data_IF_237573100273
#
_entry.id   IF_237573100273
#
_cell.length_a   1.000
_cell.length_b   1.000
_cell.length_c   1.000
_cell.angle_alpha   90.00
_cell.angle_beta   90.00
_cell.angle_gamma   90.00
#
_symmetry.space_group_name_H-M   'P 1'
#
loop_
_entity.id
_entity.type
_entity.pdbx_description
1 polymer ?
#
# COMPACT_ATOMS: atom_id res chain seq x y z
N UNK A 1 -24.60 -18.33 3.00
CA UNK A 1 -24.14 -17.02 2.78
C UNK A 1 -22.84 -17.04 2.60
N UNK A 2 -22.36 -16.95 1.39
CA UNK A 2 -20.79 -17.27 1.40
C UNK A 2 -20.58 -15.46 0.90
N UNK A 3 -20.17 -15.00 2.25
CA UNK A 3 -19.10 -13.76 2.71
C UNK A 3 -17.67 -14.28 2.05
N UNK A 4 -17.48 -14.12 0.82
CA UNK A 4 -15.55 -14.32 0.61
C UNK A 4 -14.76 -12.77 0.70
N UNK A 5 -14.94 -12.22 1.90
CA UNK A 5 -14.32 -10.96 2.27
C UNK A 5 -12.70 -11.41 2.31
N UNK A 6 -12.87 -11.15 0.84
CA UNK A 6 -11.40 -11.21 0.03
C UNK A 6 -10.45 -10.29 0.35
N UNK A 7 -9.84 -10.42 1.39
CA UNK A 7 -8.92 -9.42 2.47
C UNK A 7 -8.02 -8.54 2.34
N UNK A 8 -8.03 -7.94 1.47
CA UNK A 8 -7.13 -6.75 0.65
C UNK A 8 -7.82 -5.82 0.79
N UNK A 9 -7.15 -5.65 2.20
CA UNK A 9 -7.44 -3.80 3.05
C UNK A 9 -6.70 -2.92 2.06
N UNK A 10 -7.51 -2.15 1.27
CA UNK A 10 -7.21 -0.86 0.82
C UNK A 10 -7.28 0.38 1.62
N UNK A 11 -6.61 1.35 1.79
CA UNK A 11 -5.90 2.08 2.52
C UNK A 11 -5.97 3.63 1.41
N UNK A 12 -6.78 4.39 2.03
CA UNK A 12 -5.87 5.92 1.30
C UNK A 12 -5.01 5.96 2.00
N UNK A 13 -4.28 7.15 1.10
CA UNK A 13 -3.14 7.57 1.41
C UNK A 13 -3.04 8.28 2.82
N UNK A 14 -4.57 9.08 3.33
CA UNK A 14 -4.77 9.10 4.70
C UNK A 14 -4.44 7.92 6.15
N UNK A 15 -4.91 7.03 5.50
CA UNK A 15 -5.50 6.32 6.48
C UNK A 15 -3.62 5.25 6.41
N UNK A 16 -3.07 5.40 5.66
CA UNK A 16 -1.84 4.73 5.84
C UNK A 16 -0.40 5.67 6.10
N UNK A 17 -1.08 7.13 6.13
CA UNK A 17 0.10 8.27 6.88
C UNK A 17 -0.44 8.32 8.16
N UNK A 18 -1.69 7.59 8.77
CA UNK A 18 -1.68 7.83 10.12
C UNK A 18 -1.33 6.94 10.74
N UNK A 19 -1.46 5.33 10.30
CA UNK A 19 -0.79 3.83 10.64
C UNK A 19 0.65 4.28 10.70
N UNK A 20 1.34 4.94 9.80
CA UNK A 20 2.87 5.20 9.29
C UNK A 20 3.51 5.95 10.77
N UNK A 21 2.80 7.01 11.13
CA UNK A 21 2.86 8.25 12.16
C UNK A 21 2.94 7.02 13.43
N UNK A 22 2.27 5.78 13.59
CA UNK A 22 1.64 5.31 14.83
C UNK A 22 2.76 4.59 15.12
N UNK A 23 3.68 4.73 13.97
CA UNK A 23 5.07 3.47 13.74
C UNK A 23 6.52 4.68 13.89
N UNK A 24 6.23 5.81 14.47
CA UNK A 24 7.28 7.33 14.99
C UNK A 24 7.39 7.81 13.14
N UNK A 25 7.10 7.07 12.19
CA UNK A 25 7.37 7.20 10.87
C UNK A 25 7.78 9.18 10.76
N UNK A 26 8.82 9.60 10.27
CA UNK A 26 8.49 10.83 9.76
C UNK A 26 7.12 11.28 8.86
N UNK A 27 6.42 12.46 8.93
CA UNK A 27 5.32 12.55 8.38
C UNK A 27 6.04 13.52 6.72
N UNK A 28 5.91 12.48 5.83
CA UNK A 28 6.51 13.42 4.50
C UNK A 28 6.47 11.97 3.35
N UNK A 29 6.00 12.23 2.54
CA UNK A 29 5.08 11.58 1.53
C UNK A 29 5.75 10.33 0.80
N UNK A 30 7.43 10.60 0.54
CA UNK A 30 8.36 9.80 0.63
C UNK A 30 8.74 8.77 1.57
N UNK A 31 8.97 9.10 2.88
CA UNK A 31 9.52 8.48 3.70
C UNK A 31 8.19 7.38 4.37
N UNK A 32 6.66 7.99 4.14
CA UNK A 32 5.68 6.68 4.59
C UNK A 32 5.51 6.23 3.43
N UNK A 33 5.90 6.51 1.94
CA UNK A 33 5.96 5.54 0.47
C UNK A 33 7.00 4.18 0.89
N UNK A 34 8.01 4.79 1.05
CA UNK A 34 8.97 3.65 1.74
C UNK A 34 9.08 2.62 2.96
N UNK A 35 7.92 3.59 3.68
CA UNK A 35 7.62 2.64 4.78
C UNK A 35 6.75 1.31 4.56
N UNK A 36 5.90 2.02 3.38
CA UNK A 36 4.51 0.73 2.93
C UNK A 36 5.15 0.03 2.28
N UNK A 37 6.09 -0.13 1.62
CA UNK A 37 6.47 -1.09 1.09
C UNK A 37 7.48 -1.97 1.57
N UNK A 38 8.47 -1.55 2.36
CA UNK A 38 8.46 -2.44 3.17
C UNK A 38 7.87 -3.21 4.20
N UNK A 39 6.77 -2.53 4.43
CA UNK A 39 5.89 -3.00 5.51
C UNK A 39 4.84 -4.14 4.24
N UNK A 40 4.78 -4.38 3.32
CA UNK A 40 4.57 -4.95 2.21
C UNK A 40 3.16 -4.05 1.80
N UNK A 41 2.77 -3.09 1.94
CA UNK A 41 1.44 -2.55 1.37
C UNK A 41 2.13 -2.01 -0.38
N UNK A 42 1.28 -2.72 -1.09
CA UNK A 42 1.50 -2.24 -2.73
C UNK A 42 0.69 -0.84 -3.29
N UNK A 43 1.55 -0.10 -3.86
CA UNK A 43 0.62 1.42 -3.97
C UNK A 43 -0.31 1.13 -5.55
N UNK A 44 -1.33 1.44 -5.69
CA UNK A 44 -2.17 1.07 -7.16
C UNK A 44 -2.77 2.19 -7.31
N UNK A 45 -2.99 2.59 -8.59
CA UNK A 45 -3.86 3.32 -9.23
C UNK A 45 -5.21 2.48 -9.45
N UNK A 46 -6.81 3.29 -9.67
CA UNK A 46 -7.70 2.99 -9.38
C UNK A 46 -8.80 3.92 -10.14
N UNK A 47 -9.63 3.99 -11.19
CA UNK A 47 -10.47 4.38 -11.98
C UNK A 47 -11.55 4.44 -11.46
N UNK A 48 -12.51 5.46 -10.68
CA UNK A 48 -13.72 5.33 -10.83
C UNK A 48 -14.26 6.72 -10.92
N UNK A 49 -15.10 6.18 -11.78
CA UNK A 49 -16.37 7.54 -12.26
C UNK A 49 -15.27 8.92 -12.77
N UNK A 50 -14.74 8.52 -13.65
CA UNK A 50 -13.74 9.35 -14.41
C UNK A 50 -12.55 9.74 -13.43
N UNK A 51 -12.76 9.36 -12.04
CA UNK A 51 -11.27 9.84 -11.22
C UNK A 51 -10.50 8.68 -10.99
N UNK A 52 -9.70 9.36 -11.17
CA UNK A 52 -8.56 8.73 -10.42
C UNK A 52 -8.29 8.68 -9.16
N UNK A 53 -7.85 7.79 -8.20
CA UNK A 53 -7.64 7.43 -7.01
C UNK A 53 -6.50 6.49 -6.64
N UNK A 54 -5.52 6.96 -5.89
CA UNK A 54 -4.24 5.93 -5.49
C UNK A 54 -4.48 5.24 -3.96
N UNK A 55 -4.75 4.09 -4.28
CA UNK A 55 -4.79 3.59 -2.70
C UNK A 55 -3.69 2.17 -3.06
N UNK A 56 -3.52 1.65 -1.38
CA UNK A 56 -2.37 1.21 -0.71
C UNK A 56 -3.04 -0.31 -0.30
N UNK A 57 -2.14 -1.48 -0.85
CA UNK A 57 -3.33 -2.83 -0.83
C UNK A 57 -2.25 -3.35 0.60
N UNK A 58 -2.20 -4.21 1.18
CA UNK A 58 -1.43 -4.65 2.17
C UNK A 58 -1.98 -6.04 1.10
N UNK A 59 -0.32 -6.59 0.87
CA UNK A 59 -0.27 -8.17 0.56
C UNK A 59 -0.61 -9.04 1.77
N UNK A 60 -1.14 -10.38 1.61
CA UNK A 60 -1.03 -11.22 2.50
C UNK A 60 0.18 -11.73 2.56
N UNK A 61 1.08 -12.48 3.71
CA UNK A 61 2.05 -12.87 3.85
C UNK A 61 2.04 -14.22 2.96
N UNK A 62 1.13 -14.78 2.25
CA UNK A 62 1.24 -16.35 1.75
C UNK A 62 2.09 -15.99 0.19
N UNK A 63 2.68 -15.03 -0.16
CA UNK A 63 3.59 -14.78 -1.08
C UNK A 63 4.69 -13.81 -1.07
N UNK A 64 5.21 -14.07 0.11
CA UNK A 64 6.79 -13.12 0.14
C UNK A 64 7.42 -13.55 -0.86
N UNK A 65 7.55 -13.24 -2.33
CA UNK A 65 8.91 -13.71 -3.38
C UNK A 65 8.37 -12.79 -4.25
N UNK A 66 9.57 -12.24 -4.73
CA UNK A 66 10.16 -11.49 -6.31
C UNK A 66 9.82 -9.90 -6.01
N UNK A 67 10.53 -9.05 -6.69
CA UNK A 67 11.89 -8.96 -6.90
C UNK A 67 12.56 -7.13 -6.77
N UNK A 68 13.57 -7.03 -6.13
CA UNK A 68 13.87 -5.84 -6.42
C UNK A 68 14.79 -5.59 -7.65
N UNK A 69 13.68 -5.02 -7.91
CA UNK A 69 14.37 -4.34 -9.84
C UNK A 69 14.89 -3.37 -9.65
N UNK A 70 15.91 -2.68 -8.51
CA UNK A 70 16.63 -1.90 -8.78
C UNK A 70 18.06 -2.11 -9.62
N UNK A 71 17.59 -2.47 -11.41
CA UNK A 71 18.40 -2.74 -12.20
C UNK A 71 17.61 -1.74 -14.01
N UNK A 72 18.76 -0.71 -13.85
CA UNK A 72 18.93 -0.12 -15.16
C UNK A 72 17.93 1.37 -15.55
N UNK A 73 18.47 2.06 -14.59
CA UNK A 73 18.89 3.28 -15.53
C UNK A 73 20.15 3.46 -16.21
#
# INVERSE_FOLDING_TARGET
MNNIMNDKQELTFKQLRELALAHHVKDSKTVIGIWAKLNGYSKRRKQKDNKVYTVYIKMSNDKSNKTNNYENA
#
